data_IF_473186418353
#
_entry.id   IF_473186418353
#
_cell.length_a   1.000
_cell.length_b   1.000
_cell.length_c   1.000
_cell.angle_alpha   90.00
_cell.angle_beta   90.00
_cell.angle_gamma   90.00
#
_symmetry.space_group_name_H-M   'P 1'
#
loop_
_entity.id
_entity.type
_entity.pdbx_description
1 polymer ?
#
# COMPACT_ATOMS: atom_id res chain seq x y z
N UNK A 1 -68.09 41.87 5.89
CA UNK A 1 -67.54 41.74 6.86
C UNK A 1 -66.76 40.14 6.16
N UNK A 2 -65.19 41.19 5.79
CA UNK A 2 -64.12 40.49 5.11
C UNK A 2 -63.23 40.04 6.74
N UNK A 3 -62.63 38.68 6.62
CA UNK A 3 -61.91 38.35 7.43
C UNK A 3 -60.63 37.30 6.37
N UNK A 4 -59.73 38.15 6.19
CA UNK A 4 -58.75 37.04 5.98
C UNK A 4 -57.79 36.85 6.67
N UNK A 5 -57.19 35.54 6.67
CA UNK A 5 -56.34 34.80 7.25
C UNK A 5 -55.55 33.57 6.19
N UNK A 6 -53.75 34.63 6.23
CA UNK A 6 -53.21 33.99 5.38
C UNK A 6 -52.64 33.19 6.16
N UNK A 7 -52.21 32.14 5.58
CA UNK A 7 -50.97 31.25 5.68
C UNK A 7 -50.25 29.98 5.07
N UNK A 8 -49.10 30.76 4.90
CA UNK A 8 -48.41 30.24 3.79
C UNK A 8 -48.10 28.74 3.65
N UNK A 9 -47.99 28.30 2.29
CA UNK A 9 -47.24 27.28 2.12
C UNK A 9 -45.94 27.12 2.09
N UNK A 10 -45.74 26.60 3.89
CA UNK A 10 -43.80 26.68 4.24
C UNK A 10 -43.18 25.31 2.91
N UNK A 11 -42.03 25.54 2.01
CA UNK A 11 -41.75 24.79 1.43
C UNK A 11 -41.19 23.64 2.68
N UNK A 12 -41.12 23.21 3.52
CA UNK A 12 -39.89 21.83 3.85
C UNK A 12 -39.03 22.05 2.68
N UNK A 13 -37.82 22.46 2.59
CA UNK A 13 -36.56 22.57 2.25
C UNK A 13 -35.88 21.67 2.45
N UNK A 14 -36.27 20.10 1.65
CA UNK A 14 -35.42 18.97 2.40
C UNK A 14 -34.17 19.43 2.20
N UNK A 15 -32.87 20.08 2.73
CA UNK A 15 -31.36 20.57 2.41
C UNK A 15 -31.12 19.08 2.53
N UNK A 16 -30.84 18.32 1.06
CA UNK A 16 -30.46 17.20 1.06
C UNK A 16 -28.78 17.19 1.05
N UNK A 17 -27.96 17.04 2.09
CA UNK A 17 -26.77 17.57 2.57
C UNK A 17 -26.09 16.60 1.41
N UNK A 18 -25.47 17.40 0.37
CA UNK A 18 -24.48 16.83 -0.53
C UNK A 18 -23.46 15.96 -0.43
N UNK A 19 -23.53 14.82 -1.28
CA UNK A 19 -22.21 14.09 -0.90
C UNK A 19 -20.87 14.56 -1.34
N UNK A 20 -20.06 14.46 -0.10
CA UNK A 20 -18.90 14.87 -0.33
C UNK A 20 -17.98 14.25 -0.58
N UNK A 21 -17.46 13.96 -1.79
CA UNK A 21 -16.61 12.86 -2.47
C UNK A 21 -14.81 13.54 -2.59
N UNK A 22 -14.31 13.26 -1.77
CA UNK A 22 -12.78 12.81 -2.26
C UNK A 22 -12.03 11.94 -2.63
N UNK A 23 -11.49 12.10 -3.48
CA UNK A 23 -10.73 11.15 -4.65
C UNK A 23 -10.26 10.43 -3.64
N UNK A 24 -9.70 9.31 -3.52
CA UNK A 24 -8.39 8.36 -3.63
C UNK A 24 -7.91 8.82 -4.04
N UNK A 25 -6.37 8.76 -3.41
CA UNK A 25 -4.78 8.83 -3.80
C UNK A 25 -4.82 7.89 -4.81
N UNK A 26 -3.96 8.56 -5.99
CA UNK A 26 -2.97 6.90 -7.16
C UNK A 26 -2.19 6.45 -5.83
N UNK A 27 -1.90 5.14 -6.21
CA UNK A 27 -0.74 4.69 -5.94
C UNK A 27 0.43 5.14 -5.89
N UNK A 28 0.51 5.38 -6.81
CA UNK A 28 1.95 6.23 -7.71
C UNK A 28 2.18 7.62 -6.64
N UNK A 29 0.99 8.18 -6.12
CA UNK A 29 0.90 9.65 -5.86
C UNK A 29 1.02 9.27 -4.07
N UNK A 30 0.86 7.95 -3.77
CA UNK A 30 0.70 7.71 -2.35
C UNK A 30 2.31 7.20 -2.14
N UNK A 31 3.48 6.62 -2.73
CA UNK A 31 4.30 6.60 -2.87
C UNK A 31 5.18 7.45 -2.88
N UNK A 32 4.93 8.39 -4.06
CA UNK A 32 5.48 9.59 -4.19
C UNK A 32 5.48 10.81 -2.99
N UNK A 33 4.56 10.82 -2.71
CA UNK A 33 4.53 11.24 -0.93
C UNK A 33 5.40 11.04 0.18
N UNK A 34 4.99 9.18 0.27
CA UNK A 34 6.02 8.75 1.21
C UNK A 34 7.48 8.80 0.63
N UNK A 35 7.82 8.48 -0.30
CA UNK A 35 9.33 8.89 -0.57
C UNK A 35 9.90 10.23 0.04
N UNK A 36 9.32 11.31 -0.12
CA UNK A 36 9.57 12.52 -0.20
C UNK A 36 9.40 12.69 1.25
N UNK A 37 8.51 12.48 2.07
CA UNK A 37 8.70 12.23 3.50
C UNK A 37 9.46 11.97 4.31
N UNK A 38 10.06 10.33 3.46
CA UNK A 38 11.19 9.63 3.74
C UNK A 38 12.74 10.18 4.14
N UNK A 39 12.60 10.85 2.67
CA UNK A 39 14.14 11.39 2.38
C UNK A 39 14.31 12.99 2.55
N UNK A 40 12.94 13.64 3.45
CA UNK A 40 13.42 14.76 4.74
C UNK A 40 14.30 14.59 5.65
N UNK A 41 14.01 13.26 6.43
CA UNK A 41 14.58 12.49 7.27
C UNK A 41 16.10 12.62 7.22
N UNK A 42 16.89 13.34 7.95
CA UNK A 42 18.63 13.80 7.66
C UNK A 42 19.70 12.65 7.58
N UNK A 43 18.76 11.73 8.07
CA UNK A 43 19.74 10.22 8.19
C UNK A 43 19.30 9.13 6.81
N UNK A 44 18.44 9.18 6.34
CA UNK A 44 17.74 8.68 5.27
C UNK A 44 18.60 9.02 4.07
N UNK A 45 19.12 7.83 3.90
CA UNK A 45 19.87 7.44 2.15
C UNK A 45 19.32 6.82 0.93
N UNK A 46 18.19 5.86 1.82
CA UNK A 46 17.10 5.02 0.84
C UNK A 46 16.01 5.01 1.20
N UNK A 47 14.97 4.32 0.44
CA UNK A 47 13.47 4.54 1.27
C UNK A 47 12.91 2.77 0.12
N UNK A 48 12.84 1.99 1.23
CA UNK A 48 11.91 0.95 0.36
C UNK A 48 10.63 0.57 0.52
N UNK A 49 9.67 0.65 -0.68
CA UNK A 49 8.38 0.10 -0.90
C UNK A 49 7.75 -0.78 -1.09
N UNK A 50 6.69 -1.32 -0.19
CA UNK A 50 6.52 -2.72 -0.54
C UNK A 50 4.81 -1.99 -0.54
N UNK A 51 3.83 -3.47 -1.07
CA UNK A 51 2.34 -3.19 -0.60
C UNK A 51 1.90 -4.44 -0.17
N UNK A 52 1.50 -4.29 0.84
CA UNK A 52 0.87 -5.31 1.81
C UNK A 52 -0.59 -5.51 1.32
N UNK A 53 -0.92 -7.15 1.63
CA UNK A 53 -2.36 -7.37 1.44
C UNK A 53 -3.11 -7.80 2.53
N UNK A 54 -4.08 -7.30 2.69
CA UNK A 54 -4.79 -8.41 3.50
C UNK A 54 -6.68 -8.59 3.26
N UNK A 55 -7.24 -9.37 4.04
CA UNK A 55 -8.71 -9.14 3.82
C UNK A 55 -9.44 -7.80 3.91
N UNK A 56 -8.61 -6.75 4.43
CA UNK A 56 -8.84 -5.11 4.29
C UNK A 56 -8.97 -4.70 3.23
N UNK A 57 -7.71 -4.84 2.86
CA UNK A 57 -7.58 -4.33 1.45
C UNK A 57 -5.98 -4.10 1.26
N UNK A 58 -5.87 -3.46 0.23
CA UNK A 58 -4.00 -3.02 -0.36
C UNK A 58 -3.48 -1.74 0.44
N UNK A 59 -2.36 -1.64 1.44
CA UNK A 59 -2.00 -1.11 1.51
C UNK A 59 -0.11 -0.62 1.28
N UNK A 60 0.17 0.35 0.59
CA UNK A 60 1.51 0.99 0.75
C UNK A 60 2.14 1.13 1.96
N UNK A 61 3.30 0.50 2.37
CA UNK A 61 4.31 0.59 3.37
C UNK A 61 5.39 1.00 2.37
N UNK A 62 6.10 2.18 2.90
CA UNK A 62 7.55 2.90 3.07
C UNK A 62 8.21 2.78 3.87
N UNK A 63 9.79 2.33 3.55
CA UNK A 63 10.29 2.53 5.17
C UNK A 63 11.80 2.99 5.00
N UNK A 64 11.33 4.41 5.33
CA UNK A 64 13.19 4.75 5.18
C UNK A 64 14.44 4.03 5.81
N UNK A 65 15.61 3.58 4.94
CA UNK A 65 16.45 3.46 5.67
C UNK A 65 17.66 4.30 5.59
N UNK A 66 18.65 4.15 6.76
CA UNK A 66 19.78 4.72 7.05
C UNK A 66 21.26 4.18 6.32
N UNK A 67 21.84 4.90 6.52
CA UNK A 67 23.68 4.01 5.93
C UNK A 67 23.67 2.71 6.49
N UNK A 68 23.41 2.60 7.81
CA UNK A 68 23.75 1.01 8.75
C UNK A 68 22.75 0.16 7.55
N UNK A 69 21.37 0.60 8.22
CA UNK A 69 20.40 -0.55 7.11
C UNK A 69 20.23 -0.83 6.21
N UNK A 70 20.80 -0.15 5.16
CA UNK A 70 21.17 -0.08 3.87
C UNK A 70 22.35 -1.18 3.63
N UNK A 71 23.47 -1.20 4.22
CA UNK A 71 24.48 -1.86 3.91
C UNK A 71 24.15 -3.37 4.52
N UNK A 72 23.47 -3.23 5.37
CA UNK A 72 22.69 -4.65 6.27
C UNK A 72 21.90 -5.76 5.02
N UNK A 73 21.43 -4.54 3.98
CA UNK A 73 20.35 -4.95 3.21
C UNK A 73 21.33 -5.42 2.17
N UNK A 74 22.34 -5.24 1.69
CA UNK A 74 23.42 -4.84 0.18
C UNK A 74 23.82 -6.12 0.98
N UNK A 75 24.16 -6.38 2.00
CA UNK A 75 24.88 -8.09 2.70
C UNK A 75 23.77 -9.03 2.56
N UNK A 76 22.50 -9.06 3.23
CA UNK A 76 21.90 -9.76 2.62
C UNK A 76 21.26 -10.41 1.20
N UNK A 77 21.12 -9.25 -0.12
CA UNK A 77 21.13 -9.65 -0.70
C UNK A 77 22.41 -10.43 -1.52
N UNK A 78 23.73 -9.95 -1.29
CA UNK A 78 24.80 -10.48 -1.80
C UNK A 78 24.62 -11.86 -1.35
N UNK A 79 24.37 -12.37 -0.01
CA UNK A 79 24.72 -13.59 0.47
C UNK A 79 23.48 -14.61 0.21
N UNK A 80 22.22 -13.97 -0.48
CA UNK A 80 20.77 -14.64 -1.25
C UNK A 80 21.43 -14.55 -2.68
N UNK A 81 22.61 -14.06 -3.29
CA UNK A 81 22.83 -14.09 -5.05
C UNK A 81 23.57 -15.52 -4.61
N UNK A 82 24.79 -15.44 -3.80
CA UNK A 82 25.70 -16.79 -3.50
C UNK A 82 25.11 -18.13 -3.54
N UNK A 83 24.50 -18.58 -2.94
CA UNK A 83 23.69 -19.23 -2.25
C UNK A 83 22.90 -20.00 -3.55
N UNK A 84 23.54 -21.31 -3.65
CA UNK A 84 22.66 -22.01 -4.25
C UNK A 84 20.88 -21.81 -4.59
N UNK A 85 20.44 -21.64 -5.87
CA UNK A 85 19.14 -21.14 -5.63
C UNK A 85 18.59 -22.61 -5.48
N UNK A 86 17.64 -22.92 -4.22
CA UNK A 86 17.19 -24.10 -3.74
C UNK A 86 16.63 -24.53 -5.03
N UNK A 87 17.13 -25.63 -5.72
CA UNK A 87 16.86 -26.70 -6.69
C UNK A 87 15.13 -26.60 -6.68
N UNK A 88 14.76 -26.60 -7.34
CA UNK A 88 13.14 -26.23 -7.37
C UNK A 88 12.78 -27.44 -8.14
N UNK A 89 12.74 -28.39 -6.73
CA UNK A 89 11.59 -29.75 -7.38
C UNK A 89 10.50 -29.14 -7.18
N UNK A 90 10.12 -29.87 -8.35
CA UNK A 90 8.52 -29.74 -8.79
C UNK A 90 7.37 -30.80 -7.83
N UNK A 91 7.25 -30.00 -7.07
CA UNK A 91 5.48 -31.12 -6.11
C UNK A 91 4.64 -30.48 -6.14
N UNK A 92 3.43 -31.44 -6.56
CA UNK A 92 2.29 -31.67 -7.10
C UNK A 92 1.54 -32.33 -5.38
N UNK A 93 0.92 -31.41 -4.79
CA UNK A 93 0.59 -31.53 -3.68
C UNK A 93 1.19 -31.84 -2.43
N UNK A 94 1.51 -33.49 -1.99
CA UNK A 94 2.67 -34.26 -1.39
C UNK A 94 3.49 -35.07 -2.04
N UNK A 95 3.55 -35.09 -3.27
CA UNK A 95 4.53 -35.72 -4.45
C UNK A 95 5.62 -34.61 -4.98
N UNK A 96 7.06 -34.89 -4.89
CA UNK A 96 7.33 -34.26 -5.45
C UNK A 96 8.63 -35.06 -6.19
N UNK A 97 9.14 -34.72 -7.37
CA UNK A 97 9.81 -35.32 -8.33
C UNK A 97 11.25 -34.74 -8.32
N UNK A 98 12.19 -35.68 -7.67
CA UNK A 98 13.68 -35.50 -8.19
C UNK A 98 14.15 -36.08 -9.31
N UNK A 99 14.90 -35.19 -9.85
CA UNK A 99 15.33 -35.63 -10.98
C UNK A 99 16.81 -37.00 -10.97
N UNK A 100 16.55 -37.59 -11.91
CA UNK A 100 17.40 -38.46 -11.51
C UNK A 100 19.29 -38.23 -11.43
N UNK A 101 19.68 -37.14 -11.67
CA UNK A 101 21.41 -36.33 -11.59
C UNK A 101 21.44 -35.67 -10.09
N UNK A 102 20.57 -35.78 -9.38
CA UNK A 102 20.84 -35.11 -7.98
C UNK A 102 21.83 -36.64 -6.92
N UNK A 103 22.08 -37.12 -7.34
CA UNK A 103 22.94 -38.13 -6.61
C UNK A 103 24.37 -38.40 -6.95
#
# INVERSE_FOLDING_TARGET
MTKKTDSEPMPAEQQSAEPVSTPLSSLAEQIGQHVIAALNQESTVAVVTTITGSRVGRQVVSLPLDSDQMHNIQMLLMAVETSEQPETVSCVGFHCKFDSTDV
#
